data_IF_187175112182
#
_entry.id   IF_187175112182
#
_cell.length_a   1.000
_cell.length_b   1.000
_cell.length_c   1.000
_cell.angle_alpha   90.00
_cell.angle_beta   90.00
_cell.angle_gamma   90.00
#
_symmetry.space_group_name_H-M   'P 1'
#
loop_
_entity.id
_entity.type
_entity.pdbx_description
1 polymer ?
#
# COMPACT_ATOMS: atom_id res chain seq x y z
N UNK A 1 19.24 -4.79 -8.42
CA UNK A 1 18.26 -6.25 -8.62
C UNK A 1 17.09 -5.17 -9.96
N UNK A 2 16.54 -5.21 -10.41
CA UNK A 2 15.80 -5.15 -11.45
C UNK A 2 14.51 -4.83 -10.62
N UNK A 3 14.01 -5.75 -9.93
CA UNK A 3 12.85 -6.21 -8.83
C UNK A 3 12.51 -5.26 -8.00
N UNK A 4 13.83 -4.36 -7.96
CA UNK A 4 13.48 -3.30 -6.62
C UNK A 4 13.52 -1.87 -6.74
N UNK A 5 12.45 -1.52 -6.30
CA UNK A 5 12.29 0.06 -6.19
C UNK A 5 12.70 0.95 -5.75
N UNK A 6 13.33 1.69 -5.07
CA UNK A 6 13.85 2.65 -4.05
C UNK A 6 12.78 3.89 -4.42
N UNK A 7 12.12 4.68 -3.08
CA UNK A 7 10.89 5.71 -2.61
C UNK A 7 11.32 6.30 -1.45
N UNK A 8 11.08 7.13 -1.24
CA UNK A 8 11.47 8.50 -0.06
C UNK A 8 10.85 7.55 1.15
N UNK A 9 9.96 6.56 1.26
CA UNK A 9 9.41 5.91 2.34
C UNK A 9 9.99 4.60 2.75
N UNK A 10 10.60 4.36 1.74
CA UNK A 10 11.28 2.90 1.69
C UNK A 10 11.44 2.20 0.36
N UNK A 11 10.92 0.86 0.34
CA UNK A 11 10.84 0.18 -1.25
C UNK A 11 9.61 -0.86 -1.18
N UNK A 12 9.69 -1.41 -2.69
CA UNK A 12 8.91 -2.32 -2.79
C UNK A 12 9.96 -3.64 -3.98
N UNK A 13 9.60 -4.42 -3.42
CA UNK A 13 10.07 -5.77 -3.70
C UNK A 13 9.34 -6.16 -4.40
N UNK A 14 9.32 -6.14 -6.31
CA UNK A 14 8.28 -7.03 -6.95
C UNK A 14 8.84 -8.30 -7.09
N UNK A 15 7.95 -9.56 -6.74
CA UNK A 15 8.07 -10.65 -6.70
C UNK A 15 7.75 -11.60 -7.48
N UNK A 16 6.52 -10.54 -8.23
CA UNK A 16 5.86 -11.05 -8.99
C UNK A 16 5.04 -10.20 -10.24
N UNK A 17 4.93 -10.40 -11.02
CA UNK A 17 4.56 -9.28 -11.80
C UNK A 17 3.79 -9.73 -13.30
N UNK A 18 2.81 -10.20 -13.28
CA UNK A 18 1.83 -10.63 -14.31
C UNK A 18 0.60 -9.59 -15.34
N UNK A 19 0.27 -10.44 -16.10
CA UNK A 19 -0.91 -9.14 -16.64
C UNK A 19 -2.00 -9.32 -16.29
N UNK A 20 -2.48 -10.72 -15.15
CA UNK A 20 -3.52 -10.19 -14.22
C UNK A 20 -2.92 -11.09 -12.52
N UNK A 21 -2.29 -10.50 -12.28
CA UNK A 21 -1.79 -10.63 -11.16
C UNK A 21 -0.46 -9.99 -10.59
N UNK A 22 -0.42 -9.49 -9.96
CA UNK A 22 0.70 -8.96 -8.99
C UNK A 22 1.14 -8.94 -7.47
N UNK A 23 2.82 -9.67 -7.46
CA UNK A 23 2.91 -9.71 -5.88
C UNK A 23 4.08 -8.84 -5.24
N UNK A 24 3.69 -7.84 -4.27
CA UNK A 24 4.97 -6.95 -3.74
C UNK A 24 5.03 -7.43 -2.48
N UNK A 25 6.53 -6.99 -1.74
CA UNK A 25 6.52 -5.98 -0.69
C UNK A 25 7.05 -5.11 -0.31
N UNK A 26 6.39 -4.26 0.29
CA UNK A 26 6.66 -2.75 0.83
C UNK A 26 7.11 -2.96 1.90
N UNK A 27 8.26 -2.29 2.34
CA UNK A 27 9.12 -2.21 3.20
C UNK A 27 9.77 -0.45 3.61
N UNK A 28 9.17 -0.83 4.93
CA UNK A 28 9.16 0.40 5.57
C UNK A 28 10.47 0.58 6.64
N UNK A 29 11.20 0.66 6.54
CA UNK A 29 12.83 0.70 7.58
C UNK A 29 12.50 1.30 8.68
N UNK A 30 11.81 2.62 8.50
CA UNK A 30 11.98 3.48 9.92
C UNK A 30 10.18 4.16 9.66
N UNK A 31 9.75 4.37 11.11
CA UNK A 31 8.37 4.56 11.97
C UNK A 31 8.43 5.84 11.28
N UNK A 32 7.63 6.00 11.40
CA UNK A 32 6.75 7.58 10.63
C UNK A 32 6.58 7.76 9.18
N UNK A 33 7.47 7.09 8.22
CA UNK A 33 7.08 6.96 6.96
C UNK A 33 5.94 6.32 5.90
N UNK A 34 5.40 7.55 5.38
CA UNK A 34 4.29 7.01 4.80
C UNK A 34 4.33 7.27 3.04
N UNK A 35 3.39 6.08 2.44
CA UNK A 35 3.01 6.57 1.17
C UNK A 35 2.49 7.73 1.01
N UNK A 36 2.14 8.07 0.08
CA UNK A 36 1.64 9.24 -0.20
C UNK A 36 0.00 8.70 -0.38
N UNK A 37 -1.11 9.61 -0.23
CA UNK A 37 -2.39 9.88 -0.50
C UNK A 37 -2.25 9.35 -1.83
N UNK A 38 -3.31 8.42 -2.32
CA UNK A 38 -2.97 7.75 -4.01
C UNK A 38 -3.67 6.80 -3.90
N UNK A 39 -4.58 6.82 -5.72
CA UNK A 39 -5.49 5.66 -5.68
C UNK A 39 -5.32 5.42 -7.18
N UNK A 40 -6.11 4.22 -7.59
CA UNK A 40 -5.63 3.37 -8.72
C UNK A 40 -7.16 3.41 -9.24
N UNK A 41 -6.98 3.07 -10.58
CA UNK A 41 -8.56 3.46 -11.07
C UNK A 41 -8.93 2.43 -11.69
N UNK A 42 -8.00 1.31 -11.57
CA UNK A 42 -8.74 0.17 -12.30
C UNK A 42 -8.06 -1.44 -11.32
N UNK A 43 -6.58 -1.09 -10.45
CA UNK A 43 -5.99 -1.76 -9.57
C UNK A 43 -7.03 -1.90 -8.43
N UNK A 44 -6.93 -3.42 -8.15
CA UNK A 44 -7.58 -3.69 -6.55
C UNK A 44 -6.33 -4.47 -6.24
N UNK A 45 -6.17 -4.47 -4.79
CA UNK A 45 -5.49 -4.84 -4.15
C UNK A 45 -5.70 -5.31 -2.72
N UNK A 46 -4.91 -6.38 -2.21
CA UNK A 46 -5.14 -6.58 -0.98
C UNK A 46 -3.81 -6.39 -0.05
N UNK A 47 -3.61 -5.77 0.97
CA UNK A 47 -2.43 -6.13 1.89
C UNK A 47 -2.57 -6.73 3.50
N UNK A 48 -1.20 -7.81 3.39
CA UNK A 48 -1.27 -8.14 4.73
C UNK A 48 -0.03 -7.74 5.58
N UNK A 49 -0.02 -7.36 6.70
CA UNK A 49 1.01 -6.65 7.45
C UNK A 49 1.69 -8.19 7.94
N UNK A 50 2.73 -8.19 7.18
CA UNK A 50 3.81 -9.41 7.42
C UNK A 50 4.46 -8.77 8.23
N UNK A 51 5.07 -7.98 9.21
CA UNK A 51 6.03 -7.70 10.09
C UNK A 51 5.66 -5.96 10.20
N UNK A 52 5.60 -6.02 11.90
CA UNK A 52 5.48 -4.23 12.46
C UNK A 52 4.40 -3.50 12.42
N UNK A 53 4.14 -2.66 12.33
CA UNK A 53 2.56 -2.29 12.17
C UNK A 53 2.40 -0.66 11.45
N UNK A 54 1.11 -0.73 10.90
CA UNK A 54 0.80 0.62 9.97
C UNK A 54 -0.33 1.10 10.56
N UNK A 55 -0.46 2.24 10.23
CA UNK A 55 -1.87 3.13 9.79
C UNK A 55 -1.98 3.54 8.59
N UNK A 56 -3.26 2.86 8.34
CA UNK A 56 -4.34 2.88 7.29
C UNK A 56 -4.91 4.29 7.47
N UNK A 57 -5.00 4.91 6.15
CA UNK A 57 -5.94 5.94 6.09
C UNK A 57 -6.72 5.77 5.31
N UNK A 58 -8.13 6.01 4.63
CA UNK A 58 -8.45 5.97 3.35
C UNK A 58 -9.85 6.90 3.15
N UNK A 59 -10.59 7.16 2.21
CA UNK A 59 -11.61 7.68 1.89
C UNK A 59 -12.34 7.19 1.33
N UNK A 60 -13.52 6.74 2.16
CA UNK A 60 -15.04 6.21 1.64
C UNK A 60 -15.84 7.01 0.69
N UNK A 61 -15.80 6.67 -0.66
CA UNK A 61 -16.12 7.37 -1.82
C UNK A 61 -17.79 7.22 -1.61
N UNK A 62 -18.33 6.31 -0.83
CA UNK A 62 -19.68 6.49 -0.45
C UNK A 62 -20.15 7.71 0.35
N UNK A 63 -19.28 7.93 0.85
CA UNK A 63 -19.66 9.55 2.30
C UNK A 63 -18.76 10.33 2.13
N UNK A 64 -17.76 9.98 1.26
CA UNK A 64 -16.38 11.21 1.27
C UNK A 64 -15.71 11.46 2.57
N UNK A 65 -15.64 10.78 3.70
CA UNK A 65 -15.11 10.72 4.56
C UNK A 65 -13.76 9.93 4.59
N UNK A 66 -12.97 10.32 5.76
CA UNK A 66 -11.77 9.71 6.07
C UNK A 66 -11.79 9.27 6.75
N UNK A 67 -11.52 7.63 6.71
CA UNK A 67 -10.99 6.60 8.23
C UNK A 67 -9.69 6.69 8.69
N UNK A 68 -9.45 5.95 9.84
CA UNK A 68 -8.17 5.99 9.73
C UNK A 68 -7.99 4.32 10.42
N UNK A 69 -7.13 3.26 10.70
CA UNK A 69 -6.98 2.38 11.20
C UNK A 69 -6.03 1.80 11.40
N UNK A 70 -5.24 1.38 12.67
CA UNK A 70 -4.20 0.85 13.36
C UNK A 70 -4.09 -0.69 12.53
N UNK A 71 -3.17 -1.10 11.64
CA UNK A 71 -3.24 -2.12 11.44
C UNK A 71 -1.48 -3.68 11.86
N UNK A 72 -2.07 -4.10 12.72
CA UNK A 72 -0.95 -4.89 13.80
C UNK A 72 -0.60 -5.94 12.75
N UNK A 73 0.71 -6.57 13.00
CA UNK A 73 1.29 -8.00 12.36
C UNK A 73 0.42 -9.46 12.17
N UNK A 74 -0.21 -9.14 11.27
CA UNK A 74 -1.53 -10.24 10.85
C UNK A 74 -2.55 -9.52 10.39
N UNK A 75 -3.23 -8.65 10.24
CA UNK A 75 -4.19 -8.10 9.45
C UNK A 75 -3.88 -7.86 8.33
N UNK A 76 -4.84 -8.00 7.97
CA UNK A 76 -5.21 -8.00 6.17
C UNK A 76 -6.33 -6.60 5.91
N UNK A 77 -6.14 -6.04 4.99
CA UNK A 77 -6.84 -4.86 4.45
C UNK A 77 -7.29 -5.30 2.99
N UNK A 78 -8.66 -4.73 2.60
CA UNK A 78 -8.62 -4.90 1.00
C UNK A 78 -8.56 -3.40 0.55
N UNK A 79 -8.27 -3.60 -0.41
CA UNK A 79 -8.55 -1.68 -1.32
C UNK A 79 -8.96 -1.97 -2.35
N UNK A 80 -10.49 -1.75 -2.60
CA UNK A 80 -10.89 -1.66 -3.89
C UNK A 80 -10.29 -0.59 -4.57
N UNK A 81 -10.79 -0.57 -5.94
CA UNK A 81 -10.15 0.43 -7.11
C UNK A 81 -10.91 1.48 -6.87
N UNK A 82 -9.85 2.78 -6.81
CA UNK A 82 -10.62 4.10 -6.96
C UNK A 82 -10.89 4.71 -5.40
N UNK A 83 -10.43 4.07 -4.55
CA UNK A 83 -10.29 4.18 -2.91
C UNK A 83 -8.93 5.04 -2.85
N UNK A 84 -9.23 6.44 -2.67
CA UNK A 84 -7.92 7.04 -2.03
C UNK A 84 -7.32 6.24 -0.54
N UNK A 85 -5.74 6.17 -0.48
CA UNK A 85 -5.51 5.67 0.88
C UNK A 85 -3.89 5.76 0.76
N UNK A 86 -3.65 6.06 2.11
CA UNK A 86 -2.66 6.69 2.66
C UNK A 86 -1.89 5.80 3.54
N UNK A 87 -0.58 4.62 3.37
CA UNK A 87 -0.02 3.79 4.18
C UNK A 87 0.74 4.44 4.75
N UNK A 88 1.12 4.46 6.72
CA UNK A 88 2.07 5.12 7.27
C UNK A 88 2.69 3.46 8.11
N UNK A 89 3.92 3.35 8.08
CA UNK A 89 4.21 2.76 9.20
C UNK A 89 4.95 3.26 10.48
N UNK A 90 4.16 2.41 11.59
CA UNK A 90 4.36 2.83 12.94
C UNK A 90 5.62 2.48 13.24
N UNK A 91 6.23 1.42 12.88
CA UNK A 91 7.55 0.86 14.08
C UNK A 91 8.57 0.64 12.70
N UNK A 92 9.67 0.84 12.86
CA UNK A 92 11.09 0.56 12.06
C UNK A 92 10.96 -1.22 11.55
N UNK A 93 11.40 -1.08 10.31
CA UNK A 93 11.44 -2.15 9.58
C UNK A 93 9.94 -3.28 9.47
N UNK A 94 8.92 -2.17 9.21
CA UNK A 94 7.44 -2.52 9.11
C UNK A 94 7.53 -2.94 7.49
N UNK A 95 6.95 -4.46 7.35
CA UNK A 95 6.90 -4.89 5.98
C UNK A 95 5.40 -4.88 5.42
N UNK A 96 4.62 -4.95 4.73
CA UNK A 96 3.49 -5.09 3.81
C UNK A 96 3.27 -5.61 2.57
N UNK A 97 2.73 -7.06 2.45
CA UNK A 97 2.69 -8.04 1.47
C UNK A 97 1.22 -7.53 0.85
N UNK A 98 1.57 -7.20 -0.57
CA UNK A 98 0.62 -7.07 -1.59
C UNK A 98 0.13 -7.82 -2.68
N UNK A 99 -0.86 -8.29 -2.76
CA UNK A 99 -1.13 -8.90 -3.94
C UNK A 99 -2.28 -7.67 -4.99
N UNK A 100 -2.21 -8.09 -6.15
CA UNK A 100 -3.12 -6.98 -6.75
C UNK A 100 -3.48 -8.14 -8.31
N UNK A 101 -4.92 -7.58 -8.67
CA UNK A 101 -4.96 -8.01 -9.93
C UNK A 101 -4.24 -7.55 -11.60
N UNK A 102 -3.39 -6.45 -11.41
CA UNK A 102 -2.67 -6.01 -12.27
C UNK A 102 -1.14 -5.61 -11.82
N UNK A 103 -0.60 -5.82 -12.68
CA UNK A 103 0.89 -5.37 -12.65
C UNK A 103 1.18 -3.91 -13.36
N UNK A 104 0.08 -3.22 -13.90
CA UNK A 104 -0.14 -1.76 -14.53
C UNK A 104 0.37 -1.01 -13.26
N UNK A 105 1.09 0.18 -13.83
CA UNK A 105 1.23 1.24 -12.70
C UNK A 105 -0.31 2.75 -13.05
N UNK A 106 -0.75 2.37 -12.22
CA UNK A 106 -2.12 3.17 -12.61
C UNK A 106 -2.26 3.77 -11.27
N UNK A 107 -1.14 4.59 -10.57
CA UNK A 107 -0.95 5.08 -9.58
C UNK A 107 -0.78 6.80 -9.89
N UNK A 108 -2.10 7.36 -9.25
CA UNK A 108 -3.00 8.55 -8.50
C UNK A 108 -2.29 9.10 -7.81
N UNK A 109 -1.32 10.27 -7.83
CA UNK A 109 -1.32 10.68 -6.42
C UNK A 109 -1.96 11.52 -5.71
N UNK A 110 -2.63 11.96 -4.65
CA UNK A 110 -3.46 13.12 -4.62
C UNK A 110 -2.45 14.24 -3.73
N UNK A 111 -2.52 15.36 -4.47
CA UNK A 111 -2.06 16.38 -3.45
C UNK A 111 -2.89 16.89 -2.48
N UNK A 112 -2.42 17.63 -2.02
CA UNK A 112 -3.20 18.32 -0.70
C UNK A 112 -2.64 19.97 -0.60
#
# INVERSE_FOLDING_TARGET
MDNIKEHEWGREIVWSAKENYCGKILVFEKAEKSMPLHFHKSKEKSWFVNAGAFLITWVDTADGKAYSKELPEGSVFEIPALTPVKLQALQDNSAMAECSNSSEDDFYKIGL
#
